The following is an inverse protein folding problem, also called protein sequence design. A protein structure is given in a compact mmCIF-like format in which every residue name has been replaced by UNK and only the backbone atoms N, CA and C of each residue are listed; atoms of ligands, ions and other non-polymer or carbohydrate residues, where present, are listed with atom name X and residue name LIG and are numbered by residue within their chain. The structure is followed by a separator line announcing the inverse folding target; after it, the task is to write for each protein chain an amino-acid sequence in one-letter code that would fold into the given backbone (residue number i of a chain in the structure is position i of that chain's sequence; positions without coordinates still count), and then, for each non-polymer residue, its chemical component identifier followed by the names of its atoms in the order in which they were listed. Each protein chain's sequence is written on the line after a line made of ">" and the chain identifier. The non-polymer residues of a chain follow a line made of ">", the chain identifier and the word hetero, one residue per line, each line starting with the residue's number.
data_IF_348753838816
#
_entry.id   IF_348753838816
#
_cell.length_a   1.000
_cell.length_b   1.000
_cell.length_c   1.000
_cell.angle_alpha   90.00
_cell.angle_beta   90.00
_cell.angle_gamma   90.00
#
_symmetry.space_group_name_H-M   'P 1'
#
loop_
_entity.id
_entity.type
_entity.pdbx_description
1 polymer ?
#
# COMPACT_ATOMS: atom_id res chain seq x y z
N UNK A 1 5.54 -1.39 -9.97
CA UNK A 1 6.10 0.01 -11.18
C UNK A 1 4.96 -0.14 -12.13
N UNK A 2 4.87 -1.20 -13.22
CA UNK A 2 3.42 -1.19 -14.16
C UNK A 2 2.43 -1.06 -13.82
N UNK A 3 1.85 -1.29 -12.58
CA UNK A 3 0.47 -1.52 -12.07
C UNK A 3 0.86 0.23 -11.60
N UNK A 4 1.29 0.82 -11.04
CA UNK A 4 1.29 2.16 -10.33
C UNK A 4 1.51 3.45 -11.70
N UNK A 5 2.14 3.14 -12.59
CA UNK A 5 2.02 4.01 -13.96
C UNK A 5 0.64 3.86 -14.79
N UNK A 6 0.42 2.59 -14.60
CA UNK A 6 -0.89 2.08 -15.47
C UNK A 6 -2.46 3.28 -14.73
N UNK A 7 -2.18 3.37 -13.60
CA UNK A 7 -2.85 3.65 -13.00
C UNK A 7 -2.97 5.05 -12.99
N UNK A 8 -1.55 5.67 -12.51
CA UNK A 8 -1.41 7.22 -12.75
C UNK A 8 -1.81 7.63 -14.30
N UNK A 9 -1.97 6.91 -15.32
CA UNK A 9 -2.27 7.47 -17.11
C UNK A 9 -3.86 6.98 -16.79
N UNK A 10 -4.76 6.39 -16.42
CA UNK A 10 -5.96 6.41 -16.21
C UNK A 10 -6.32 7.78 -15.47
N UNK A 11 -5.71 8.23 -14.08
CA UNK A 11 -6.28 8.94 -13.33
C UNK A 11 -5.69 10.64 -14.01
N UNK A 12 -4.85 10.28 -14.51
CA UNK A 12 -4.22 12.10 -15.47
C UNK A 12 -5.55 11.77 -16.41
N UNK A 13 -5.69 10.74 -16.76
CA UNK A 13 -7.63 10.98 -17.78
C UNK A 13 -8.57 11.78 -17.81
N UNK A 14 -9.05 11.14 -16.30
CA UNK A 14 -10.43 10.93 -15.30
C UNK A 14 -10.55 12.12 -14.75
N UNK A 15 -9.19 12.57 -13.77
CA UNK A 15 -9.24 13.22 -12.63
C UNK A 15 -8.16 13.85 -13.02
N UNK A 16 -8.40 15.52 -13.75
CA UNK A 16 -7.44 16.36 -14.34
C UNK A 16 -7.33 17.24 -13.35
N UNK A 17 -8.56 17.50 -12.38
CA UNK A 17 -8.13 18.22 -11.42
C UNK A 17 -8.39 17.83 -9.66
N UNK A 18 -7.66 16.87 -9.05
CA UNK A 18 -7.75 16.52 -8.17
C UNK A 18 -7.89 17.30 -7.10
N UNK A 19 -8.73 16.74 -5.77
CA UNK A 19 -9.07 17.64 -4.27
C UNK A 19 -7.61 17.76 -3.74
N UNK A 20 -6.88 16.17 -4.01
CA UNK A 20 -5.93 16.22 -2.97
C UNK A 20 -4.63 16.06 -4.33
N UNK A 21 -2.94 16.25 -4.19
CA UNK A 21 -2.23 15.68 -5.37
C UNK A 21 -2.26 14.67 -4.82
N UNK A 22 -2.08 13.99 -6.32
CA UNK A 22 -1.60 12.15 -6.31
C UNK A 22 -0.32 12.01 -6.62
N UNK A 23 0.56 11.67 -5.79
CA UNK A 23 1.97 11.34 -5.85
C UNK A 23 1.92 9.04 -6.67
N UNK A 24 3.27 9.23 -7.61
CA UNK A 24 3.35 7.89 -7.53
C UNK A 24 4.62 7.78 -6.85
N UNK A 25 5.04 7.03 -6.37
CA UNK A 25 6.39 6.49 -5.80
C UNK A 25 6.79 5.64 -6.68
N UNK A 26 8.34 5.20 -7.31
CA UNK A 26 9.30 3.88 -7.36
C UNK A 26 10.70 4.50 -6.81
N UNK A 27 10.32 3.30 -5.85
CA UNK A 27 11.51 3.88 -5.23
C UNK A 27 12.90 3.03 -5.10
N UNK A 28 13.75 3.50 -5.16
CA UNK A 28 15.10 2.64 -5.24
C UNK A 28 15.93 1.88 -3.83
N UNK A 29 16.66 0.77 -4.09
CA UNK A 29 16.57 0.36 -2.74
C UNK A 29 15.66 0.01 -1.84
N UNK A 30 14.58 -0.54 -2.44
CA UNK A 30 13.82 -1.15 -1.42
C UNK A 30 14.40 -2.55 -0.61
N UNK A 31 15.04 -3.83 -1.67
CA UNK A 31 15.86 -4.80 -1.18
C UNK A 31 16.96 -4.60 -0.28
N UNK A 32 17.25 -3.03 -0.18
CA UNK A 32 18.48 -2.87 0.74
C UNK A 32 18.08 -2.33 1.82
N UNK A 33 16.76 -2.60 2.24
CA UNK A 33 15.84 -2.04 3.76
C UNK A 33 14.96 -1.17 3.35
N UNK A 34 14.15 -0.29 2.10
CA UNK A 34 13.18 0.47 1.58
C UNK A 34 14.36 2.00 1.93
N UNK A 35 15.18 1.88 1.82
CA UNK A 35 16.14 3.28 1.27
C UNK A 35 15.09 4.53 0.81
N UNK A 36 14.86 4.18 -0.84
CA UNK A 36 14.32 5.03 -1.08
C UNK A 36 12.85 5.71 -0.43
N UNK A 37 12.31 5.07 0.03
CA UNK A 37 11.02 5.67 0.36
C UNK A 37 10.83 6.21 1.38
N UNK A 38 12.13 5.50 2.48
CA UNK A 38 12.38 6.05 4.28
C UNK A 38 12.83 7.37 3.51
N UNK A 39 13.94 7.47 2.70
CA UNK A 39 14.71 8.84 2.73
C UNK A 39 13.50 10.02 2.37
N UNK A 40 12.55 9.51 1.60
CA UNK A 40 11.71 10.35 0.66
C UNK A 40 10.73 10.76 1.91
N UNK A 41 10.03 9.56 2.94
CA UNK A 41 9.47 10.12 3.88
C UNK A 41 9.93 11.02 5.06
N UNK A 42 11.34 10.69 5.58
CA UNK A 42 12.13 11.57 5.87
C UNK A 42 12.25 12.89 5.80
N UNK A 43 12.79 13.41 4.49
CA UNK A 43 13.08 14.77 4.27
C UNK A 43 11.98 15.38 3.46
N UNK A 44 10.26 14.64 3.51
CA UNK A 44 9.40 15.08 3.27
C UNK A 44 7.56 15.10 4.27
N UNK A 45 7.81 15.51 5.26
CA UNK A 45 7.50 15.29 6.43
C UNK A 45 5.70 16.08 5.95
N UNK A 46 5.65 17.32 5.41
CA UNK A 46 4.60 17.99 5.32
C UNK A 46 4.04 16.56 4.37
N UNK A 47 4.49 15.73 3.15
CA UNK A 47 3.68 14.59 2.92
C UNK A 47 3.01 13.75 3.59
N UNK A 48 3.69 13.02 4.73
CA UNK A 48 3.73 12.41 5.52
C UNK A 48 2.34 12.39 6.42
N UNK A 49 2.39 14.06 7.04
CA UNK A 49 1.43 14.58 7.70
C UNK A 49 -0.03 15.11 6.82
N UNK A 50 0.23 15.46 5.57
CA UNK A 50 -0.70 15.25 4.64
C UNK A 50 -1.49 14.41 4.05
N UNK A 51 -0.82 12.90 4.52
CA UNK A 51 -1.41 11.78 3.66
C UNK A 51 -2.74 11.20 4.02
N UNK A 52 -3.93 11.43 3.21
CA UNK A 52 -4.93 10.74 2.95
C UNK A 52 -4.94 9.45 3.04
N UNK A 53 -3.88 8.52 2.07
CA UNK A 53 -3.72 7.43 1.44
C UNK A 53 -2.50 6.93 1.04
N UNK A 54 -1.80 5.86 0.99
CA UNK A 54 -1.17 5.44 0.37
C UNK A 54 -1.36 4.17 -0.39
N UNK A 55 -1.54 3.47 -1.19
CA UNK A 55 -1.73 2.23 -1.92
C UNK A 55 -0.62 1.29 -1.83
N UNK A 56 -0.50 0.15 -1.70
CA UNK A 56 1.04 -0.55 -1.72
C UNK A 56 0.71 -2.01 -2.71
N UNK A 57 1.42 -2.32 -3.57
CA UNK A 57 1.27 -3.63 -3.74
C UNK A 57 2.42 -4.25 -4.44
N UNK A 58 3.25 -5.12 -3.82
CA UNK A 58 4.41 -5.64 -4.08
C UNK A 58 4.53 -6.92 -3.56
N UNK A 59 3.47 -8.17 -4.55
CA UNK A 59 3.61 -9.58 -4.13
C UNK A 59 3.20 -10.10 -5.71
N UNK A 60 3.88 -9.94 -6.61
CA UNK A 60 3.79 -10.93 -8.15
C UNK A 60 2.62 -9.90 -8.70
N UNK A 61 2.04 -10.31 -9.59
CA UNK A 61 1.08 -9.81 -10.75
C UNK A 61 -0.27 -10.67 -10.49
N UNK A 62 -0.20 -11.49 -9.34
CA UNK A 62 -1.80 -11.90 -9.40
C UNK A 62 -2.92 -10.65 -8.78
N UNK A 63 -3.84 -11.24 -8.94
CA UNK A 63 -5.36 -10.22 -8.32
C UNK A 63 -5.51 -9.80 -6.92
N UNK A 64 -5.48 -8.22 -7.41
CA UNK A 64 -5.83 -8.14 -5.63
C UNK A 64 -6.57 -9.09 -4.94
N UNK A 65 -6.49 -9.64 -3.66
CA UNK A 65 -7.36 -10.63 -2.56
C UNK A 65 -7.58 -10.13 -1.20
N UNK A 66 -6.73 -9.26 -0.95
CA UNK A 66 -6.80 -9.11 0.34
C UNK A 66 -5.78 -7.46 0.73
N UNK A 67 -6.73 -6.66 1.62
CA UNK A 67 -6.42 -5.15 2.22
C UNK A 67 -5.72 -5.25 3.68
N UNK A 68 -5.43 -4.01 3.90
CA UNK A 68 -5.07 -3.89 5.20
C UNK A 68 -4.78 -2.91 5.65
N UNK A 69 -5.88 -2.98 6.11
CA UNK A 69 -6.18 -0.99 7.59
C UNK A 69 -5.05 -0.73 8.08
N UNK A 70 -3.67 -1.17 8.07
CA UNK A 70 -3.04 -0.38 8.58
C UNK A 70 -2.69 -0.36 10.25
N UNK A 71 -3.42 -0.72 11.14
CA UNK A 71 -3.92 -0.84 12.39
C UNK A 71 -4.13 0.80 12.55
N UNK A 72 -5.12 1.25 12.00
CA UNK A 72 -5.96 2.53 11.95
C UNK A 72 -7.39 2.03 12.20
N UNK A 73 -7.70 2.71 13.21
CA UNK A 73 -9.32 2.21 13.49
C UNK A 73 -9.68 2.69 12.70
N UNK A 74 -10.39 3.53 12.23
CA UNK A 74 -10.76 4.37 11.18
C UNK A 74 -10.65 3.98 9.44
N UNK A 75 -9.26 3.51 9.48
CA UNK A 75 -9.44 2.56 7.92
C UNK A 75 -9.82 1.80 6.96
N UNK A 76 -10.54 1.12 8.15
CA UNK A 76 -11.35 0.23 7.57
C UNK A 76 -12.88 0.23 6.95
N UNK A 77 -13.28 1.46 7.73
CA UNK A 77 -14.41 2.46 7.19
C UNK A 77 -14.18 3.08 6.54
N UNK A 78 -13.28 3.81 5.98
CA UNK A 78 -12.84 4.43 4.55
C UNK A 78 -12.82 3.70 3.55
N UNK A 79 -11.74 2.78 3.49
CA UNK A 79 -11.74 1.43 2.88
C UNK A 79 -12.78 0.76 2.05
N UNK A 80 -14.04 0.22 3.10
CA UNK A 80 -14.99 -0.16 3.03
C UNK A 80 -16.04 1.04 2.22
N UNK A 81 -16.02 1.97 2.33
CA UNK A 81 -16.63 3.45 1.88
C UNK A 81 -16.04 3.56 0.15
N UNK A 82 -15.17 3.53 0.11
CA UNK A 82 -14.01 3.68 -1.07
C UNK A 82 -15.03 2.58 -1.87
N UNK A 83 -14.75 0.93 -1.30
CA UNK A 83 -14.73 0.01 -1.81
C UNK A 83 -16.05 -0.22 -2.68
N UNK A 84 -17.13 0.58 -1.93
CA UNK A 84 -18.42 0.46 -1.77
C UNK A 84 -19.16 1.01 -3.37
N UNK A 85 -18.46 1.88 -3.64
CA UNK A 85 -18.29 2.89 -4.77
C UNK A 85 -17.61 2.01 -6.01
N UNK A 86 -16.36 1.63 -5.75
CA UNK A 86 -16.18 0.48 -7.11
C UNK A 86 -17.08 -0.80 -7.22
N UNK A 87 -17.05 -0.78 -8.76
CA UNK A 87 -18.10 -1.96 -9.00
C UNK A 87 -17.23 -3.59 -9.06
N UNK A 88 -18.19 -4.76 -8.66
CA UNK A 88 -18.34 -5.86 -7.82
C UNK A 88 -17.16 -6.52 -9.49
N UNK A 89 -17.74 -6.55 -10.30
CA UNK A 89 -16.40 -7.27 -11.29
C UNK A 89 -15.06 -6.27 -10.89
N UNK A 90 -14.28 -5.58 -10.33
CA UNK A 90 -13.37 -5.02 -9.96
C UNK A 90 -12.89 -5.82 -8.66
N UNK A 91 -14.18 -5.40 -7.73
CA UNK A 91 -13.61 -5.92 -6.38
C UNK A 91 -14.06 -7.11 -6.02
N UNK A 92 -14.72 -8.08 -6.90
CA UNK A 92 -14.79 -9.57 -6.87
C UNK A 92 -14.52 -10.44 -6.37
N UNK A 93 -13.19 -9.97 -6.41
CA UNK A 93 -11.62 -11.17 -5.69
C UNK A 93 -11.53 -10.40 -4.73
N UNK A 94 -11.81 -9.19 -3.95
CA UNK A 94 -11.40 -9.15 -2.65
C UNK A 94 -12.09 -9.38 -1.58
N UNK A 95 -11.32 -10.75 -0.86
CA UNK A 95 -12.22 -11.63 0.14
C UNK A 95 -11.89 -11.02 1.28
N UNK A 96 -11.09 -10.87 2.14
CA UNK A 96 -9.90 -10.42 3.16
C UNK A 96 -9.28 -9.36 3.70
N UNK A 97 -9.80 -8.63 4.61
CA UNK A 97 -9.34 -7.19 5.01
C UNK A 97 -9.26 -7.64 6.50
N UNK A 98 -8.09 -7.23 6.94
CA UNK A 98 -7.19 -7.11 8.00
C UNK A 98 -8.19 -6.00 8.61
N UNK A 99 -8.99 -5.54 9.23
CA UNK A 99 -9.64 -4.31 10.10
C UNK A 99 -9.29 -4.81 11.61
N UNK A 100 -8.89 -3.74 12.47
CA UNK A 100 -8.25 -2.43 12.28
C UNK A 100 -6.81 -2.91 11.43
N UNK A 101 -6.52 -3.91 11.10
CA UNK A 101 -5.32 -4.86 10.83
C UNK A 101 -4.54 -4.28 11.32
N UNK A 102 -2.97 -4.48 11.21
CA UNK A 102 -1.67 -4.05 11.49
C UNK A 102 -0.77 -3.26 10.63
N UNK A 103 -0.25 -2.48 11.77
CA UNK A 103 1.02 -1.42 11.04
C UNK A 103 1.98 -2.44 10.23
N UNK A 104 2.29 -2.13 9.08
CA UNK A 104 3.61 -2.53 8.19
C UNK A 104 4.74 -2.30 8.90
N UNK A 105 5.81 -3.36 9.36
CA UNK A 105 6.83 -2.99 10.27
C UNK A 105 7.92 -3.41 9.58
N UNK A 106 7.87 -3.48 8.11
CA UNK A 106 8.56 -4.00 6.85
C UNK A 106 8.51 -4.80 5.85
N UNK A 107 9.23 -5.50 4.81
CA UNK A 107 8.76 -6.55 4.13
C UNK A 107 8.42 -5.55 2.49
N UNK A 108 8.12 -4.04 2.83
CA UNK A 108 8.06 -3.21 1.36
C UNK A 108 7.61 -1.92 2.33
N UNK A 109 7.49 -0.96 1.00
CA UNK A 109 7.78 0.00 0.96
C UNK A 109 6.35 1.17 1.95
N UNK A 110 4.80 0.43 1.95
CA UNK A 110 4.09 0.98 2.98
C UNK A 110 4.54 0.89 4.38
N UNK A 111 5.37 0.66 4.79
CA UNK A 111 5.90 0.00 6.32
C UNK A 111 6.87 2.11 6.33
N UNK A 112 7.39 2.14 5.64
CA UNK A 112 7.70 3.75 5.78
C UNK A 112 6.77 4.97 5.85
N UNK A 113 5.69 4.64 5.86
CA UNK A 113 4.67 5.41 6.10
C UNK A 113 3.93 5.37 7.45
N UNK A 114 4.06 3.79 7.20
CA UNK A 114 3.04 3.30 8.72
C UNK A 114 4.17 3.72 10.16
N UNK A 115 5.09 3.60 10.08
CA UNK A 115 5.58 3.79 11.47
C UNK A 115 5.68 5.30 11.67
N UNK A 116 4.98 6.09 10.69
CA UNK A 116 4.83 7.28 11.38
C UNK A 116 2.82 7.48 11.74
N UNK A 117 2.21 6.29 11.76
CA UNK A 117 1.01 6.41 11.55
C UNK A 117 0.23 7.16 10.54
N UNK A 118 0.76 7.18 9.66
CA UNK A 118 0.27 7.42 8.42
C UNK A 118 -0.55 6.19 7.70
N UNK A 119 -1.35 6.21 6.82
CA UNK A 119 -2.36 5.31 6.63
C UNK A 119 -1.51 4.68 4.91
N UNK A 120 -1.01 3.85 5.37
CA UNK A 120 -0.34 2.93 4.12
C UNK A 120 -0.92 1.10 4.03
N UNK A 121 -1.77 1.21 2.87
CA UNK A 121 -2.51 0.40 2.74
C UNK A 121 -1.69 -0.60 2.34
N UNK A 122 -1.52 -1.94 2.64
CA UNK A 122 -1.00 -3.06 1.76
C UNK A 122 -2.69 -3.75 0.57
N UNK A 123 -1.73 -3.91 -0.30
CA UNK A 123 -2.84 -4.43 -0.93
C UNK A 123 -2.29 -5.99 -1.30
N UNK A 124 -2.37 -6.89 -1.09
CA UNK A 124 -2.11 -8.76 -0.87
C UNK A 124 -2.78 -9.13 -2.44
N UNK A 125 -1.98 -9.93 -3.46
CA UNK A 125 -2.75 -10.44 -4.62
C UNK A 125 -2.57 -11.98 -4.35
N UNK A 126 -3.09 -12.52 -5.62
CA UNK A 126 -2.63 -14.17 -5.46
C UNK A 126 -1.64 -14.54 -5.84
N UNK A 127 -1.22 -15.44 -4.66
CA UNK A 127 0.70 -15.59 -5.18
C UNK A 127 1.32 -16.23 -6.10
N UNK A 128 0.48 -17.24 -6.77
CA UNK A 128 0.62 -17.84 -8.20
C UNK A 128 2.13 -18.33 -8.31
N UNK A 129 2.26 -19.17 -7.06
CA UNK A 129 3.90 -19.84 -6.79
C UNK A 129 4.91 -18.52 -6.71
N UNK A 130 4.49 -17.34 -6.67
CA UNK A 130 5.52 -16.12 -6.69
C UNK A 130 6.13 -16.66 -5.45
N UNK A 131 5.91 -16.72 -4.30
CA UNK A 131 7.29 -16.66 -3.21
C UNK A 131 8.11 -18.19 -3.05
N UNK A 132 7.25 -19.04 -3.84
CA UNK A 132 8.04 -20.23 -4.04
C UNK A 132 8.79 -20.28 -5.23
N UNK A 133 8.65 -19.59 -6.33
CA UNK A 133 9.25 -19.93 -7.42
C UNK A 133 9.80 -18.68 -8.43
N UNK A 134 9.43 -17.51 -8.07
CA UNK A 134 9.90 -16.22 -8.92
C UNK A 134 10.96 -15.87 -8.01
N UNK A 135 10.11 -14.94 -6.49
CA UNK A 135 10.10 -14.09 -5.39
C UNK A 135 12.20 -14.15 -5.41
N UNK A 136 12.43 -12.84 -5.71
CA UNK A 136 13.67 -13.31 -5.44
C UNK A 136 14.99 -13.86 -6.14
N UNK A 137 14.41 -14.08 -7.10
CA UNK A 137 15.26 -15.00 -8.51
C UNK A 137 15.28 -14.66 -9.58
N UNK A 138 16.48 -15.05 -10.47
CA UNK A 138 16.44 -14.49 -11.81
C UNK A 138 15.15 -15.10 -12.64
N UNK A 139 14.16 -15.39 -11.85
CA UNK A 139 12.88 -16.41 -12.88
C UNK A 139 11.97 -15.70 -12.26
N UNK A 140 12.25 -14.37 -12.06
CA UNK A 140 11.50 -13.29 -11.91
C UNK A 140 11.18 -12.27 -13.34
N UNK A 141 10.71 -12.81 -14.39
CA UNK A 141 10.94 -12.11 -15.88
C UNK A 141 9.40 -12.06 -16.33
N UNK A 142 9.61 -10.92 -17.22
CA UNK A 142 8.71 -10.48 -17.98
C UNK A 142 7.27 -11.57 -18.40
N UNK A 143 7.76 -12.48 -18.91
CA UNK A 143 6.62 -13.82 -19.16
C UNK A 143 5.76 -14.38 -18.24
N UNK A 144 5.94 -14.15 -16.66
CA UNK A 144 5.76 -14.17 -15.51
C UNK A 144 3.74 -13.09 -15.10
N UNK A 145 3.97 -12.03 -15.94
CA UNK A 145 3.36 -11.14 -16.00
C UNK A 145 1.69 -11.41 -16.68
N UNK A 146 0.89 -11.42 -15.98
CA UNK A 146 -0.61 -11.93 -15.93
C UNK A 146 -1.48 -10.13 -16.48
N UNK A 147 -1.45 -10.32 -17.87
CA UNK A 147 -1.60 -8.64 -18.20
C UNK A 147 -3.04 -8.59 -17.98
N UNK A 148 -4.14 -9.35 -17.71
CA UNK A 148 -5.35 -9.26 -17.37
C UNK A 148 -5.72 -9.10 -16.05
N UNK A 149 -4.44 -9.70 -14.93
CA UNK A 149 -4.67 -8.71 -13.62
C UNK A 149 -4.03 -8.05 -13.56
N UNK A 150 -2.75 -7.78 -13.92
CA UNK A 150 -1.92 -5.99 -13.93
C UNK A 150 -3.37 -5.13 -14.08
N UNK A 151 -3.66 -5.41 -15.48
CA UNK A 151 -4.92 -4.23 -15.44
C UNK A 151 -6.24 -3.86 -14.51
N UNK A 152 -6.50 -5.44 -14.06
CA UNK A 152 -7.97 -5.03 -12.63
C UNK A 152 -6.91 -4.10 -11.58
N UNK A 153 -5.55 -5.00 -11.53
CA UNK A 153 -5.33 -3.75 -9.79
C UNK A 153 -4.79 -2.76 -10.60
N UNK A 154 -4.46 -2.25 -11.86
CA UNK A 154 -3.98 -0.49 -11.70
C UNK A 154 -5.76 0.08 -11.67
N UNK A 155 -7.05 -1.00 -12.56
CA UNK A 155 -7.98 -0.16 -12.22
C UNK A 155 -8.70 -0.01 -10.81
N UNK A 156 -8.11 -0.80 -10.28
CA UNK A 156 -9.20 -1.02 -8.52
C UNK A 156 -8.16 0.27 -8.06
N UNK A 157 -6.84 0.39 -7.88
CA UNK A 157 -5.77 0.95 -7.51
C UNK A 157 -6.19 2.53 -7.80
N UNK A 158 -6.81 2.75 -9.39
CA UNK A 158 -6.93 4.21 -9.55
C UNK A 158 -8.56 4.72 -9.62
N UNK A 159 -9.18 3.45 -9.28
CA UNK A 159 -10.96 3.97 -8.86
C UNK A 159 -10.85 4.30 -7.05
N UNK A 160 -9.80 3.59 -5.85
CA UNK A 160 -9.53 3.67 -4.54
C UNK A 160 -8.90 5.02 -4.76
N UNK A 161 -7.56 5.35 -5.56
CA UNK A 161 -7.28 6.92 -5.08
C UNK A 161 -7.69 7.50 -5.67
N UNK A 162 -8.75 7.60 -6.87
CA UNK A 162 -9.77 8.47 -7.28
C UNK A 162 -10.54 9.09 -6.01
N UNK A 163 -11.22 8.03 -5.63
CA UNK A 163 -11.80 8.49 -4.60
C UNK A 163 -11.71 8.69 -3.31
N UNK A 164 -9.97 8.15 -2.59
CA UNK A 164 -9.41 8.93 -1.26
C UNK A 164 -8.90 10.25 -2.05
N UNK A 165 -8.77 10.65 -2.69
CA UNK A 165 -8.08 12.27 -3.47
C UNK A 165 -8.99 12.94 -3.33
N UNK A 166 -10.79 12.62 -3.99
CA UNK A 166 -11.84 12.99 -3.44
C UNK A 166 -12.60 13.37 -2.40
N UNK A 167 -12.42 12.38 -1.58
CA UNK A 167 -12.79 12.21 -0.13
C UNK A 167 -12.47 13.75 0.64
N UNK A 168 -14.11 14.28 0.79
CA UNK A 168 -13.85 15.81 1.73
C UNK A 168 -13.17 15.58 2.84
N UNK A 169 -13.39 14.15 3.52
CA UNK A 169 -13.06 13.32 5.41
C UNK A 169 -11.63 13.87 4.99
N UNK A 170 -10.60 13.87 5.93
CA UNK A 170 -9.54 13.85 6.31
C UNK A 170 -9.60 12.37 7.01
N UNK A 171 -8.49 11.07 6.57
CA UNK A 171 -8.89 9.90 7.59
C UNK A 171 -7.97 9.95 9.04
N UNK A 172 -8.89 9.46 9.75
CA UNK A 172 -7.81 9.59 11.51
C UNK A 172 -7.09 8.68 11.54
N UNK A 173 -6.06 9.36 12.23
CA UNK A 173 -4.96 8.37 12.60
C UNK A 173 -4.95 7.83 14.01
N UNK A 174 -5.65 7.79 14.51
CA UNK A 174 -6.24 6.83 15.66
C UNK A 174 -5.80 5.22 15.94
N UNK A 175 -4.56 4.76 16.35
CA UNK A 175 -3.71 3.88 16.12
C UNK A 175 -4.61 2.97 17.21
N UNK A 176 -4.56 1.35 16.84
CA UNK A 176 -5.21 0.25 17.64
C UNK A 176 -4.47 -0.05 18.99
N UNK A 177 -4.45 -0.31 19.49
CA UNK A 177 -3.83 -0.97 21.01
C UNK A 177 -3.28 -2.05 20.01
N UNK A 178 -2.12 -2.40 20.14
CA UNK A 178 -1.16 -3.42 19.28
C UNK A 178 -1.40 -4.60 20.68
N UNK A 179 -2.12 -6.03 19.82
CA UNK A 179 -2.03 -7.16 20.67
C UNK A 179 -0.84 -7.55 21.45
N UNK A 180 -0.94 -8.30 22.48
CA UNK A 180 -0.15 -9.26 23.11
C UNK A 180 0.58 -10.24 22.44
N UNK A 181 2.01 -10.38 22.20
CA UNK A 181 2.78 -11.33 21.48
C UNK A 181 2.31 -12.78 22.14
N UNK A 182 1.94 -13.22 21.28
CA UNK A 182 1.41 -14.75 21.74
C UNK A 182 2.61 -15.66 22.32
N UNK A 183 3.46 -15.86 22.36
CA UNK A 183 4.70 -16.66 22.41
C UNK A 183 5.98 -15.66 23.65
N UNK A 184 5.29 -14.25 23.90
CA UNK A 184 6.23 -13.47 25.11
C UNK A 184 5.22 -13.44 26.08
N UNK A 185 3.56 -13.07 26.00
CA UNK A 185 2.97 -12.39 26.07
C UNK A 185 2.94 -11.08 26.92
N UNK A 186 3.82 -10.47 25.85
CA UNK A 186 4.62 -8.84 26.89
C UNK A 186 3.42 -8.07 25.43
N UNK A 187 3.36 -6.71 25.71
CA UNK A 187 2.41 -5.70 24.80
C UNK A 187 3.74 -5.78 23.37
N UNK A 188 3.46 -5.81 22.14
CA UNK A 188 3.72 -5.19 21.44
C UNK A 188 3.24 -4.02 20.74
N UNK A 189 4.75 -3.60 20.53
CA UNK A 189 4.83 -1.77 20.25
C UNK A 189 4.40 -1.31 18.52
N UNK A 190 3.70 -0.35 18.55
CA UNK A 190 3.84 0.16 17.22
C UNK A 190 5.26 0.37 16.66
N UNK A 191 5.43 -0.18 15.25
CA UNK A 191 6.85 -0.17 14.41
C UNK A 191 7.20 1.47 14.42
N UNK A 192 8.53 1.59 14.84
CA UNK A 192 9.50 2.49 14.80
C UNK A 192 9.85 2.78 13.72
N UNK A 193 10.19 4.12 13.23
CA UNK A 193 10.64 5.03 11.97
C UNK A 193 12.45 4.37 11.72
N UNK A 194 12.49 3.35 10.75
CA UNK A 194 14.30 3.14 10.13
C UNK A 194 14.84 4.13 9.77
N UNK A 195 16.05 4.92 9.81
CA UNK A 195 16.53 5.57 9.26
C UNK A 195 16.91 4.58 7.53
N UNK A 196 16.70 5.90 6.81
CA UNK A 196 17.50 5.39 5.34
C UNK A 196 19.15 5.24 4.92
N UNK A 197 19.58 4.51 4.90
CA UNK A 197 20.95 4.35 4.48
C UNK A 197 21.10 5.34 2.84
N UNK A 198 21.82 6.47 3.24
CA UNK A 198 22.31 7.54 2.34
C UNK A 198 23.13 7.51 1.04
N UNK A 199 24.10 6.99 1.85
CA UNK A 199 25.41 6.33 0.98
C UNK A 199 25.83 4.83 1.55
N UNK A 200 26.61 4.53 0.61
CA UNK A 200 27.37 3.41 0.68
C UNK A 200 28.59 3.94 0.46
N UNK A 201 29.42 3.73 1.70
CA UNK A 201 30.79 4.23 1.96
C UNK A 201 31.47 3.06 2.16
#
# INVERSE_FOLDING_TARGET
>A
TVTMMETMRILKAVLPKPSRTILVGHWSGEEQGLNGSRAYMADHPKVVEGLQALFNQDNGTGRVVNMNAAGLMDGGAFLADWLSKVPGEITGNVRSFGIPGSPAGGGSDNASVACYGAPGFGLGSLPWEYFSYTWHTNRDTYDKLVLSEVRNNATLTAMLTYLAAQDPEQMPRVRRVMPLNPRTGEQTTWPECSPAARSFA
#
